data_IF_648518444361
#
_entry.id   IF_648518444361
#
_cell.length_a   1.000
_cell.length_b   1.000
_cell.length_c   1.000
_cell.angle_alpha   90.00
_cell.angle_beta   90.00
_cell.angle_gamma   90.00
#
_symmetry.space_group_name_H-M   'P 1'
#
loop_
_entity.id
_entity.type
_entity.pdbx_description
1 polymer ?
#
# COMPACT_ATOMS: atom_id res chain seq x y z
N UNK A 1 -8.91 -10.53 -21.59
CA UNK A 1 -8.43 -9.48 -20.77
C UNK A 1 -9.21 -9.27 -19.17
N UNK A 2 -8.97 -9.89 -18.03
CA UNK A 2 -9.90 -9.73 -16.75
C UNK A 2 -9.17 -8.15 -16.22
N UNK A 3 -10.15 -7.38 -16.48
CA UNK A 3 -9.51 -5.99 -15.98
C UNK A 3 -10.43 -6.12 -14.98
N UNK A 4 -10.34 -5.10 -14.06
CA UNK A 4 -11.04 -4.57 -12.48
C UNK A 4 -11.42 -3.08 -13.12
N UNK A 5 -12.71 -3.29 -13.18
CA UNK A 5 -13.07 -1.55 -13.19
C UNK A 5 -13.60 -1.10 -11.92
N UNK A 6 -13.25 0.63 -11.45
CA UNK A 6 -13.38 1.34 -11.08
C UNK A 6 -14.23 2.45 -11.75
N UNK A 7 -14.41 3.15 -10.58
CA UNK A 7 -15.65 4.54 -11.39
C UNK A 7 -14.96 5.14 -12.52
N UNK A 8 -13.21 5.73 -12.63
CA UNK A 8 -12.82 6.27 -13.19
C UNK A 8 -11.84 5.67 -13.64
N UNK A 9 -11.04 4.75 -13.58
CA UNK A 9 -10.41 3.88 -14.61
C UNK A 9 -10.71 2.43 -14.01
N UNK A 10 -9.96 1.40 -15.06
CA UNK A 10 -9.59 0.26 -15.22
C UNK A 10 -8.33 -0.45 -14.97
N UNK A 11 -7.81 -1.57 -13.98
CA UNK A 11 -6.62 -2.09 -14.05
C UNK A 11 -6.95 -3.70 -14.39
N UNK A 12 -6.02 -3.44 -15.77
CA UNK A 12 -5.82 -5.16 -16.07
C UNK A 12 -4.42 -5.39 -15.32
N UNK A 13 -4.15 -6.80 -15.05
CA UNK A 13 -4.04 -7.26 -13.95
C UNK A 13 -3.21 -8.95 -14.30
N UNK A 14 -3.19 -9.01 -15.76
CA UNK A 14 -2.44 -10.50 -16.38
C UNK A 14 -0.98 -10.57 -16.44
N UNK A 15 -0.54 -9.61 -16.58
CA UNK A 15 1.34 -10.05 -15.94
C UNK A 15 1.49 -8.92 -14.87
N UNK A 16 0.74 -9.03 -14.08
CA UNK A 16 1.09 -8.89 -12.81
C UNK A 16 0.90 -10.22 -11.50
N UNK A 17 1.73 -10.52 -10.32
CA UNK A 17 1.65 -11.67 -9.70
C UNK A 17 0.46 -11.45 -8.68
N UNK A 18 0.65 -10.52 -8.30
CA UNK A 18 -0.54 -9.79 -7.34
C UNK A 18 -1.83 -8.79 -7.97
N UNK A 19 -2.89 -9.49 -8.06
CA UNK A 19 -4.21 -8.79 -8.54
C UNK A 19 -4.81 -7.49 -7.42
N UNK A 20 -5.48 -7.08 -7.71
CA UNK A 20 -6.41 -6.45 -7.00
C UNK A 20 -7.05 -6.65 -6.29
N UNK A 21 -6.76 -6.48 -4.74
CA UNK A 21 -7.24 -7.12 -3.68
C UNK A 21 -8.04 -6.35 -2.63
N UNK A 22 -8.35 -6.41 -1.90
CA UNK A 22 -9.19 -5.45 -0.69
C UNK A 22 -8.24 -4.98 0.28
N UNK A 23 -6.70 -5.26 0.53
CA UNK A 23 -5.90 -4.70 0.90
C UNK A 23 -5.05 -3.08 0.24
N UNK A 24 -4.82 -3.19 -1.37
CA UNK A 24 -4.43 -2.56 -2.09
C UNK A 24 -5.85 -1.38 -1.94
N UNK A 25 -7.00 -1.67 -2.03
CA UNK A 25 -8.54 -0.43 -2.02
C UNK A 25 -8.32 0.01 -0.84
N UNK A 26 -8.11 -0.68 0.38
CA UNK A 26 -8.68 -0.29 1.67
C UNK A 26 -7.40 0.40 2.17
N UNK A 27 -6.22 0.72 1.33
CA UNK A 27 -4.97 1.43 1.99
C UNK A 27 -5.17 2.68 0.74
N UNK A 28 -5.36 2.36 -0.52
CA UNK A 28 -5.71 3.47 -1.25
C UNK A 28 -6.48 4.50 -0.84
N UNK A 29 -7.66 4.02 -0.79
CA UNK A 29 -8.69 4.65 -0.02
C UNK A 29 -8.31 5.31 1.71
N UNK A 30 -7.64 4.79 2.61
CA UNK A 30 -7.40 5.53 3.65
C UNK A 30 -6.17 6.60 3.44
N UNK A 31 -4.76 5.85 2.90
CA UNK A 31 -4.04 6.62 3.33
C UNK A 31 -4.05 8.16 2.99
N UNK A 32 -3.06 8.82 4.09
CA UNK A 32 -2.46 10.52 3.62
C UNK A 32 -1.95 10.37 2.20
N UNK A 33 -2.48 11.61 2.05
CA UNK A 33 -1.61 11.91 0.81
C UNK A 33 -0.93 13.11 0.84
N UNK A 34 -0.46 14.33 -0.36
CA UNK A 34 0.49 15.08 -0.09
C UNK A 34 0.72 15.62 -1.86
N UNK A 35 1.92 16.47 -2.04
CA UNK A 35 1.98 16.96 -3.65
C UNK A 35 2.89 16.26 -4.00
N UNK A 36 3.74 15.05 -3.37
CA UNK A 36 4.36 14.23 -4.04
C UNK A 36 4.20 13.31 -3.45
N UNK A 37 3.91 11.66 -4.12
CA UNK A 37 3.63 10.84 -3.54
C UNK A 37 4.47 9.66 -3.90
N UNK A 38 5.00 8.81 -3.08
CA UNK A 38 5.74 7.04 -3.96
C UNK A 38 4.87 6.18 -3.15
N UNK A 39 4.15 5.31 -4.31
CA UNK A 39 4.10 3.91 -4.31
C UNK A 39 4.83 3.23 -4.10
N UNK A 40 5.46 2.22 -2.89
CA UNK A 40 6.51 1.06 -3.03
C UNK A 40 5.85 -0.19 -3.49
N UNK A 41 6.73 -0.57 -4.24
CA UNK A 41 5.87 -1.81 -4.61
C UNK A 41 4.70 -1.83 -5.16
N UNK A 42 4.27 -0.48 -6.39
CA UNK A 42 3.26 -0.44 -7.04
C UNK A 42 2.41 -1.80 -7.73
N UNK A 43 3.26 -2.49 -8.26
CA UNK A 43 2.28 -4.04 -8.81
C UNK A 43 1.75 -3.26 -10.14
N UNK A 44 0.02 -3.52 -10.48
CA UNK A 44 -0.48 -2.90 -11.46
C UNK A 44 -1.02 -1.42 -11.24
N UNK A 45 -0.07 -0.50 -10.62
CA UNK A 45 -0.55 0.70 -9.98
C UNK A 45 -2.17 0.92 -9.79
N UNK A 46 -2.42 -0.14 -8.74
CA UNK A 46 -3.91 0.52 -8.01
C UNK A 46 -3.58 1.65 -7.06
N UNK A 47 -2.61 1.49 -6.41
CA UNK A 47 -2.98 2.26 -4.96
C UNK A 47 -2.10 3.97 -5.94
N UNK A 48 -1.33 4.20 -6.46
CA UNK A 48 -0.76 5.37 -7.33
C UNK A 48 -2.11 5.87 -7.90
N UNK A 49 -3.11 4.93 -8.58
CA UNK A 49 -4.04 5.51 -8.96
C UNK A 49 -4.70 6.45 -8.50
N UNK A 50 -5.36 5.00 -6.97
CA UNK A 50 -6.34 5.59 -5.99
C UNK A 50 -5.78 6.83 -5.42
N UNK A 51 -4.27 7.22 -5.43
CA UNK A 51 -3.89 8.25 -4.72
C UNK A 51 -4.24 9.69 -5.92
N UNK A 52 -3.41 9.11 -6.99
CA UNK A 52 -3.58 10.08 -7.67
C UNK A 52 -4.99 10.82 -8.12
N UNK A 53 -6.05 9.64 -8.13
CA UNK A 53 -7.89 10.64 -8.18
C UNK A 53 -7.85 11.02 -6.93
N UNK A 54 -7.68 10.82 -5.77
CA UNK A 54 -7.83 10.99 -4.46
C UNK A 54 -7.45 12.82 -4.19
N UNK A 55 -6.22 12.92 -4.60
CA UNK A 55 -5.24 14.02 -4.69
C UNK A 55 -4.78 14.52 -5.94
N UNK A 56 -5.72 15.49 -6.47
CA UNK A 56 -5.67 16.57 -7.62
C UNK A 56 -4.63 17.04 -7.94
N UNK A 57 -3.68 17.67 -6.78
CA UNK A 57 -2.66 18.49 -7.51
C UNK A 57 -1.25 17.44 -6.87
N UNK A 58 -1.32 16.30 -6.68
CA UNK A 58 -0.17 15.12 -6.01
C UNK A 58 0.25 14.81 -7.42
N UNK A 59 1.76 14.84 -7.18
CA UNK A 59 2.55 13.75 -8.83
C UNK A 59 2.69 12.66 -7.59
N UNK A 60 2.63 11.71 -8.40
CA UNK A 60 2.68 10.13 -7.68
C UNK A 60 4.09 9.58 -8.87
N UNK A 61 4.67 8.97 -7.75
CA UNK A 61 5.99 8.37 -8.17
C UNK A 61 5.22 6.16 -7.64
N UNK A 62 5.06 5.43 -8.60
CA UNK A 62 5.29 4.13 -8.31
C UNK A 62 6.65 3.40 -8.88
N UNK A 63 7.01 2.51 -7.59
CA UNK A 63 8.41 1.61 -7.92
C UNK A 63 8.00 0.69 -7.88
N UNK A 64 8.06 -0.50 -8.67
CA UNK A 64 8.66 -2.18 -8.24
C UNK A 64 10.01 -2.58 -8.89
N UNK A 65 10.25 -3.54 -8.58
CA UNK A 65 11.46 -4.46 -8.89
C UNK A 65 10.90 -5.28 -9.91
N UNK A 66 9.59 -5.88 -10.35
CA UNK A 66 8.84 -6.44 -11.25
C UNK A 66 8.75 -6.01 -12.40
N UNK A 67 9.81 -6.44 -13.72
CA UNK A 67 9.61 -5.75 -14.93
C UNK A 67 8.42 -5.78 -15.36
N UNK A 68 7.25 -6.46 -15.59
CA UNK A 68 6.43 -6.93 -16.52
C UNK A 68 5.16 -6.24 -15.50
N UNK A 69 5.56 -6.16 -13.69
CA UNK A 69 4.33 -5.46 -13.06
C UNK A 69 4.54 -3.82 -13.78
N UNK A 70 5.57 -3.42 -13.61
CA UNK A 70 6.16 -2.14 -14.20
C UNK A 70 5.33 -1.64 -15.59
N UNK A 71 5.62 -2.63 -16.18
CA UNK A 71 4.97 -2.36 -17.50
C UNK A 71 3.33 -2.62 -17.76
N UNK A 72 2.46 -3.48 -16.81
CA UNK A 72 1.39 -3.12 -16.95
C UNK A 72 0.84 -2.14 -16.00
N UNK A 73 1.72 -1.84 -15.23
CA UNK A 73 1.58 -0.42 -14.23
C UNK A 73 1.23 0.66 -15.46
N UNK A 74 2.73 0.99 -16.24
CA UNK A 74 2.24 1.73 -17.00
C UNK A 74 1.25 2.03 -18.18
N UNK A 75 0.85 0.88 -18.47
CA UNK A 75 -0.31 1.02 -19.55
C UNK A 75 -1.88 1.15 -18.54
N UNK A 76 -1.52 0.89 -17.69
CA UNK A 76 -3.04 1.21 -16.61
C UNK A 76 -2.85 2.59 -16.22
N UNK A 77 -2.31 3.23 -16.26
CA UNK A 77 -1.64 5.04 -15.93
C UNK A 77 -1.89 5.50 -17.23
N UNK A 78 -1.63 5.25 -18.23
CA UNK A 78 -1.83 5.86 -19.37
C UNK A 78 -2.92 5.57 -20.31
N UNK A 79 -3.86 4.37 -19.64
CA UNK A 79 -5.53 4.11 -19.97
C UNK A 79 -6.38 5.12 -18.95
N UNK A 80 -5.38 5.86 -18.06
CA UNK A 80 -6.61 6.49 -17.12
C UNK A 80 -6.22 7.99 -16.94
N UNK A 81 -7.25 8.67 -16.25
CA UNK A 81 -7.37 10.23 -16.91
C UNK A 81 -6.46 10.97 -15.90
N UNK A 82 -5.63 10.42 -15.22
CA UNK A 82 -4.27 10.53 -14.07
C UNK A 82 -3.02 10.55 -15.02
N UNK A 83 -2.84 10.11 -15.88
CA UNK A 83 -1.78 9.15 -16.78
C UNK A 83 -0.25 11.03 -17.09
N UNK A 84 -0.65 11.76 -16.75
CA UNK A 84 -0.21 12.65 -16.35
C UNK A 84 0.66 13.22 -15.46
N UNK A 85 -0.21 12.80 -14.63
CA UNK A 85 0.67 12.72 -12.90
C UNK A 85 1.24 11.85 -12.34
N UNK A 86 1.05 10.34 -12.99
CA UNK A 86 1.59 8.98 -12.28
C UNK A 86 3.11 8.80 -13.31
N UNK A 87 4.60 8.77 -12.53
CA UNK A 87 5.41 8.02 -13.35
C UNK A 87 5.89 6.45 -12.53
N UNK A 88 6.01 5.67 -13.14
CA UNK A 88 6.40 4.36 -12.99
C UNK A 88 7.88 3.81 -13.34
N UNK A 89 8.64 3.67 -12.32
CA UNK A 89 10.10 3.23 -12.66
C UNK A 89 10.38 1.73 -11.71
N UNK A 90 10.46 0.94 -12.88
CA UNK A 90 11.21 -0.27 -12.57
C UNK A 90 12.95 0.01 -11.74
N UNK A 91 12.66 -0.21 -10.75
CA UNK A 91 13.90 -0.35 -9.88
C UNK A 91 13.99 -0.51 -8.50
N UNK A 92 14.75 -0.73 -7.77
CA UNK A 92 14.78 -1.24 -6.19
C UNK A 92 14.50 0.00 -5.61
N UNK A 93 13.86 -0.24 -4.62
CA UNK A 93 13.60 1.32 -3.37
C UNK A 93 15.37 1.41 -2.17
N UNK A 94 16.03 0.32 -2.77
CA UNK A 94 17.16 1.07 -2.19
C UNK A 94 18.16 1.60 -3.06
N UNK A 95 18.21 1.71 -4.68
CA UNK A 95 18.27 2.25 -6.13
C UNK A 95 17.79 3.53 -5.87
N UNK A 96 16.52 3.62 -5.77
CA UNK A 96 15.41 4.82 -6.03
C UNK A 96 15.98 6.07 -5.51
N UNK A 97 16.75 6.50 -6.51
CA UNK A 97 17.10 7.90 -5.49
C UNK A 97 16.04 9.36 -6.22
N UNK A 98 15.71 10.56 -5.24
CA UNK A 98 15.11 11.25 -5.65
C UNK A 98 15.00 12.48 -4.88
N UNK A 99 13.99 13.25 -5.29
CA UNK A 99 13.31 14.26 -4.01
C UNK A 99 12.71 13.66 -3.13
N UNK A 100 12.52 14.17 -1.82
CA UNK A 100 11.64 13.73 -0.82
C UNK A 100 9.90 14.06 -1.42
N UNK A 101 8.96 12.54 -0.90
CA UNK A 101 7.89 12.62 -0.66
C UNK A 101 7.21 13.02 0.62
N UNK A 102 5.72 13.75 0.31
CA UNK A 102 4.81 14.07 1.64
C UNK A 102 4.36 12.95 1.97
N UNK A 103 3.80 12.40 0.97
CA UNK A 103 3.43 10.91 1.40
C UNK A 103 4.01 9.07 1.11
N UNK A 104 4.17 8.27 1.60
CA UNK A 104 4.67 7.20 1.18
C UNK A 104 3.58 6.16 1.27
N UNK A 105 3.10 5.17 0.26
CA UNK A 105 2.23 4.61 0.60
C UNK A 105 2.84 2.66 -0.16
N UNK A 106 2.84 1.42 0.96
CA UNK A 106 3.16 0.63 0.48
C UNK A 106 2.11 -0.48 1.27
N UNK A 107 1.76 -1.50 -0.24
CA UNK A 107 1.42 -2.81 0.43
C UNK A 107 2.53 -4.11 -0.14
N UNK A 108 3.54 -4.22 0.64
CA UNK A 108 4.46 -5.23 0.50
C UNK A 108 4.37 -6.39 0.68
N UNK A 109 4.70 -7.45 -0.09
CA UNK A 109 4.37 -8.79 0.17
C UNK A 109 5.22 -9.26 1.31
N UNK A 110 3.84 -10.29 2.36
CA UNK A 110 4.21 -10.52 3.04
C UNK A 110 4.56 -12.05 3.43
N UNK A 111 5.72 -12.34 3.37
CA UNK A 111 6.21 -13.36 3.61
C UNK A 111 6.46 -14.02 5.26
N UNK A 112 5.28 -14.51 6.04
CA UNK A 112 6.11 -15.00 7.19
C UNK A 112 6.58 -16.11 7.30
N UNK A 113 7.91 -16.41 7.31
CA UNK A 113 8.14 -17.46 7.86
C UNK A 113 7.69 -18.86 7.21
N UNK A 114 7.81 -18.89 6.21
CA UNK A 114 7.58 -20.59 5.48
C UNK A 114 8.34 -21.33 5.57
N UNK A 115 8.67 -21.41 6.64
CA UNK A 115 9.72 -22.56 7.74
C UNK A 115 9.17 -23.83 7.22
N UNK A 116 7.54 -24.03 7.46
CA UNK A 116 6.96 -24.53 7.80
C UNK A 116 6.83 -26.05 6.35
N UNK A 117 6.96 -25.78 5.33
CA UNK A 117 7.47 -26.55 4.19
C UNK A 117 8.54 -26.36 3.18
N UNK A 118 8.97 -27.90 3.04
CA UNK A 118 10.32 -28.45 2.99
C UNK A 118 10.76 -27.91 1.13
N UNK A 119 9.72 -27.57 0.51
CA UNK A 119 9.59 -27.60 -1.50
C UNK A 119 10.47 -25.91 -1.45
N UNK A 120 11.42 -25.88 -0.87
CA UNK A 120 12.90 -25.23 -0.80
C UNK A 120 13.35 -24.34 -1.88
N UNK A 121 12.93 -24.86 -3.17
CA UNK A 121 13.50 -23.68 -4.06
C UNK A 121 12.79 -22.81 -4.85
N UNK A 122 11.36 -22.75 -4.68
CA UNK A 122 10.29 -21.98 -5.24
C UNK A 122 10.53 -21.11 -3.76
N UNK A 123 10.30 -21.32 -2.21
CA UNK A 123 10.74 -20.69 -1.93
C UNK A 123 11.71 -19.64 -1.15
N UNK A 124 13.50 -20.50 -1.83
CA UNK A 124 14.06 -19.11 -1.79
C UNK A 124 14.09 -17.98 -2.93
N UNK A 125 13.44 -18.53 -4.42
CA UNK A 125 13.40 -17.60 -5.20
C UNK A 125 12.56 -16.64 -4.79
N UNK A 126 11.84 -16.80 -4.00
CA UNK A 126 10.69 -15.95 -3.45
C UNK A 126 11.00 -14.82 -2.44
N UNK A 127 12.24 -15.53 -1.59
CA UNK A 127 13.02 -14.66 -0.55
C UNK A 127 13.98 -13.60 -1.26
N UNK A 128 14.69 -13.98 -2.53
CA UNK A 128 15.36 -13.02 -3.13
C UNK A 128 14.55 -11.71 -3.66
N UNK A 129 13.39 -11.86 -3.57
CA UNK A 129 12.12 -10.78 -4.00
C UNK A 129 11.35 -9.99 -2.99
N UNK A 130 11.45 -10.53 -1.44
CA UNK A 130 11.08 -9.85 -0.36
C UNK A 130 11.50 -8.95 0.34
N UNK A 131 11.09 -7.76 0.07
CA UNK A 131 11.44 -6.49 0.95
C UNK A 131 11.47 -6.45 2.33
N UNK A 132 12.60 -7.12 3.16
CA UNK A 132 12.54 -6.94 4.73
C UNK A 132 12.23 -5.17 5.46
N UNK A 133 11.84 -5.70 6.60
CA UNK A 133 11.08 -4.39 7.33
C UNK A 133 12.14 -3.36 7.20
N UNK A 134 13.53 -3.43 7.70
CA UNK A 134 14.70 -3.12 7.83
C UNK A 134 15.08 -2.03 6.55
N UNK A 135 14.92 -2.87 5.20
CA UNK A 135 15.37 -2.19 4.04
C UNK A 135 14.16 -1.34 3.71
N UNK A 136 12.52 -1.37 4.02
CA UNK A 136 11.60 -1.16 3.53
C UNK A 136 11.65 0.99 4.28
N UNK A 137 12.28 0.27 6.08
CA UNK A 137 12.12 1.19 6.67
C UNK A 137 13.19 2.22 6.32
N UNK A 138 14.92 2.03 5.84
CA UNK A 138 16.05 2.54 5.19
C UNK A 138 15.52 3.38 4.45
N UNK A 139 14.36 3.04 3.10
CA UNK A 139 14.06 3.53 1.92
C UNK A 139 13.27 4.53 2.73
N UNK A 140 11.97 4.58 3.03
CA UNK A 140 11.39 5.20 4.20
C UNK A 140 11.94 6.34 4.61
N UNK A 141 13.15 6.11 5.07
CA UNK A 141 13.88 7.27 6.55
C UNK A 141 14.54 8.46 5.61
N UNK A 142 14.92 7.56 4.32
CA UNK A 142 15.85 8.51 3.44
C UNK A 142 15.09 9.11 2.48
N UNK A 143 13.84 8.91 2.09
CA UNK A 143 12.94 9.13 1.07
C UNK A 143 11.31 9.78 1.34
N UNK A 144 11.18 9.62 2.55
CA UNK A 144 9.74 10.84 3.58
C UNK A 144 10.60 12.16 3.66
N UNK A 145 9.49 13.04 3.11
CA UNK A 145 9.89 14.56 3.96
C UNK A 145 9.67 14.27 5.61
N UNK A 146 10.05 15.86 6.13
CA UNK A 146 10.19 15.56 7.45
C UNK A 146 8.49 15.74 8.56
N UNK A 147 8.13 16.29 7.65
CA UNK A 147 6.36 16.16 7.98
C UNK A 147 6.11 14.82 7.16
N UNK A 148 6.03 14.35 6.66
CA UNK A 148 5.61 13.18 5.84
C UNK A 148 5.10 12.55 6.39
N UNK A 149 4.00 11.61 5.98
CA UNK A 149 3.20 10.26 6.47
C UNK A 149 3.52 9.10 5.68
N UNK A 150 3.92 7.97 6.07
CA UNK A 150 4.11 6.73 5.87
C UNK A 150 2.95 5.88 6.09
N UNK A 151 1.94 5.18 4.97
CA UNK A 151 0.92 4.37 5.26
C UNK A 151 0.74 3.32 4.72
N UNK A 152 0.82 1.86 5.40
CA UNK A 152 0.81 0.72 4.78
C UNK A 152 -0.40 0.14 5.42
N UNK A 153 -0.81 -1.08 4.24
CA UNK A 153 -1.60 -2.21 4.93
C UNK A 153 -0.93 -3.52 5.34
N UNK A 154 -0.97 -4.16 6.62
CA UNK A 154 -0.02 -5.22 7.13
C UNK A 154 -1.68 -6.52 7.28
N UNK A 155 -1.28 -7.38 7.07
CA UNK A 155 -1.84 -8.86 8.57
C UNK A 155 -1.54 -8.61 9.56
N UNK A 156 -2.46 -8.94 10.49
CA UNK A 156 -2.52 -8.38 12.10
C UNK A 156 -1.26 -9.57 12.54
N UNK A 157 -0.86 -10.76 12.08
CA UNK A 157 0.03 -11.19 13.07
C UNK A 157 1.36 -10.64 12.75
N UNK A 158 1.97 -9.58 11.42
CA UNK A 158 3.18 -8.71 11.65
C UNK A 158 3.25 -8.09 12.00
N UNK A 159 2.04 -7.19 12.90
CA UNK A 159 1.76 -5.56 12.93
C UNK A 159 2.68 -5.49 14.29
N UNK A 160 3.07 -6.01 15.35
CA UNK A 160 3.81 -6.12 16.18
C UNK A 160 5.19 -5.82 15.94
N UNK A 161 5.66 -6.76 15.28
CA UNK A 161 7.06 -6.27 14.89
C UNK A 161 7.28 -5.37 13.63
N UNK A 162 6.67 -5.48 12.70
CA UNK A 162 6.75 -3.64 12.18
C UNK A 162 6.92 -2.79 12.62
N UNK A 163 5.81 -2.46 13.81
CA UNK A 163 5.86 -1.31 14.94
C UNK A 163 7.07 -1.08 15.46
N UNK A 164 7.94 -2.58 15.72
CA UNK A 164 8.99 -1.94 16.69
C UNK A 164 9.95 -1.82 15.75
N UNK A 165 10.00 -2.61 14.59
CA UNK A 165 11.07 -2.35 13.50
C UNK A 165 10.68 -0.73 13.18
N UNK A 166 9.86 0.12 13.05
CA UNK A 166 9.38 1.60 12.83
C UNK A 166 10.25 2.50 14.42
N UNK A 167 10.08 1.88 15.34
CA UNK A 167 10.47 2.81 16.66
C UNK A 167 11.81 2.51 16.83
N UNK A 168 12.40 1.61 16.16
CA UNK A 168 13.68 1.42 16.24
C UNK A 168 14.53 1.94 15.06
N UNK A 169 13.63 2.59 13.57
CA UNK A 169 14.04 3.45 12.70
C UNK A 169 13.39 5.28 13.08
N UNK A 170 13.60 5.03 13.78
CA UNK A 170 12.84 6.64 14.65
C UNK A 170 11.39 7.38 14.32
N UNK A 171 10.67 6.07 13.74
CA UNK A 171 9.37 6.56 13.50
C UNK A 171 8.43 6.33 14.55
N UNK A 172 7.07 6.94 14.40
CA UNK A 172 6.07 7.04 15.74
C UNK A 172 4.92 6.49 14.65
N UNK A 173 4.29 5.46 15.08
CA UNK A 173 2.50 5.06 15.10
C UNK A 173 2.10 5.83 15.28
N UNK A 174 1.19 6.96 14.26
CA UNK A 174 0.61 7.88 14.79
C UNK A 174 -1.11 8.08 14.08
N UNK A 175 -1.46 6.93 13.50
CA UNK A 175 -2.87 6.07 12.89
C UNK A 175 -2.99 5.10 13.24
N UNK A 176 -3.76 4.52 13.42
CA UNK A 176 -4.54 2.58 13.15
C UNK A 176 -5.55 2.72 12.98
N UNK A 177 -5.96 1.69 11.85
CA UNK A 177 -7.21 1.20 11.80
C UNK A 177 -7.01 -0.21 11.35
N UNK A 178 -7.62 -1.02 12.59
CA UNK A 178 -7.94 -2.59 12.65
C UNK A 178 -9.41 -3.13 12.11
N UNK A 179 -8.99 -3.76 10.90
CA UNK A 179 -9.89 -3.91 9.72
C UNK A 179 -10.67 -5.34 10.10
N UNK A 180 -11.78 -5.44 10.22
CA UNK A 180 -12.49 -6.95 10.66
C UNK A 180 -13.24 -7.16 9.27
N UNK A 181 -13.17 -8.60 8.83
CA UNK A 181 -14.42 -8.80 7.59
C UNK A 181 -15.66 -8.98 8.34
N UNK A 182 -16.07 -8.85 9.17
CA UNK A 182 -17.40 -8.90 9.82
C UNK A 182 -17.38 -8.50 11.29
N UNK A 183 -18.31 -7.94 12.11
CA UNK A 183 -17.76 -7.71 13.66
C UNK A 183 -17.33 -8.40 14.70
N UNK A 184 -17.85 -9.63 14.56
CA UNK A 184 -17.41 -11.42 15.06
C UNK A 184 -16.17 -11.85 15.08
N UNK A 185 -15.66 -11.17 14.17
CA UNK A 185 -14.02 -11.86 13.56
C UNK A 185 -13.39 -10.75 14.22
N UNK A 186 -12.22 -11.54 14.98
CA UNK A 186 -11.29 -10.60 15.16
C UNK A 186 -10.57 -10.11 13.60
N UNK A 187 -9.75 -8.65 13.91
CA UNK A 187 -9.26 -8.14 12.98
C UNK A 187 -8.07 -8.58 12.04
N UNK A 188 -8.02 -8.71 10.81
CA UNK A 188 -7.47 -9.54 9.76
C UNK A 188 -6.39 -8.83 9.63
N UNK A 189 -6.17 -7.51 9.33
CA UNK A 189 -5.39 -6.46 8.77
C UNK A 189 -5.32 -4.97 9.66
N UNK A 190 -4.59 -4.46 9.73
CA UNK A 190 -4.55 -2.91 10.17
C UNK A 190 -3.47 -2.52 9.21
N UNK A 191 -4.51 -1.02 8.67
CA UNK A 191 -3.78 0.19 8.23
C UNK A 191 -3.17 0.97 9.02
N UNK A 192 -2.25 1.54 9.00
CA UNK A 192 -1.02 1.87 10.12
C UNK A 192 -0.37 3.13 9.10
N UNK A 193 -0.10 4.27 9.87
CA UNK A 193 0.47 5.23 9.56
C UNK A 193 1.37 5.64 10.36
N UNK A 194 2.32 6.17 10.09
CA UNK A 194 3.44 7.20 10.74
C UNK A 194 4.41 8.17 10.09
N UNK A 195 4.57 8.86 11.36
CA UNK A 195 5.57 10.02 10.66
C UNK A 195 6.53 10.06 11.54
N UNK A 196 7.72 10.91 11.60
CA UNK A 196 9.21 11.49 12.16
C UNK A 196 8.42 12.05 13.39
N UNK A 197 7.71 12.20 13.93
CA UNK A 197 7.48 13.13 14.73
C UNK A 197 5.98 12.69 15.57
N UNK A 198 6.03 12.33 17.29
CA UNK A 198 5.00 12.39 18.06
C UNK A 198 3.98 13.39 17.61
N UNK A 199 2.99 13.42 17.00
CA UNK A 199 1.94 14.84 16.95
C UNK A 199 0.71 14.50 17.29
N UNK A 200 0.78 14.51 18.94
CA UNK A 200 -0.79 14.28 19.64
C UNK A 200 -0.49 12.55 20.10
N UNK A 201 -2.10 12.30 20.56
CA UNK A 201 -2.77 11.11 20.71
C UNK A 201 -2.38 10.25 19.48
N UNK A 202 -2.03 9.15 19.59
CA UNK A 202 -2.65 7.78 18.40
C UNK A 202 -4.17 7.93 18.25
N UNK A 203 -4.01 8.48 16.53
CA UNK A 203 -5.74 7.85 16.09
C UNK A 203 -5.84 6.63 16.02
N UNK A 204 -6.85 5.80 16.89
CA UNK A 204 -7.18 4.72 16.97
C UNK A 204 -8.46 3.90 16.71
N UNK A 205 -8.47 3.45 15.41
CA UNK A 205 -9.98 2.95 14.95
C UNK A 205 -9.99 1.20 15.04
N UNK A 206 -11.69 0.84 14.68
CA UNK A 206 -11.28 -0.62 14.73
C UNK A 206 -12.68 -0.70 13.58
N UNK A 207 -12.77 -0.78 12.41
CA UNK A 207 -13.67 -0.56 11.71
C UNK A 207 -14.14 -2.38 10.69
N UNK A 208 -14.97 -2.22 10.61
CA UNK A 208 -15.59 -3.48 9.73
C UNK A 208 -15.87 -3.13 8.26
N UNK A 209 -15.95 -4.43 7.32
CA UNK A 209 -15.51 -3.64 6.08
C UNK A 209 -16.99 -4.55 5.55
N UNK A 210 -18.08 -5.33 6.22
CA UNK A 210 -19.51 -6.07 5.85
C UNK A 210 -20.19 -6.10 7.32
N UNK A 211 -21.63 -5.48 7.20
CA UNK A 211 -22.86 -5.48 8.30
C UNK A 211 -22.91 -6.94 8.39
N UNK A 212 -23.93 -7.32 9.11
CA UNK A 212 -24.51 -8.70 9.37
C UNK A 212 -25.43 -9.09 8.46
N UNK A 213 -25.82 -8.18 7.50
CA UNK A 213 -26.48 -9.03 6.32
C UNK A 213 -25.61 -9.41 5.21
N UNK A 214 -24.61 -9.20 5.03
CA UNK A 214 -23.54 -9.29 3.98
C UNK A 214 -23.18 -8.06 3.42
N UNK A 215 -24.32 -7.22 3.43
CA UNK A 215 -23.49 -5.43 2.48
C UNK A 215 -22.12 -5.17 3.09
N UNK A 216 -21.63 -4.08 2.40
CA UNK A 216 -20.47 -3.43 3.16
C UNK A 216 -21.07 -2.18 3.54
N UNK A 217 -20.12 -2.38 5.00
CA UNK A 217 -19.97 -1.67 5.99
C UNK A 217 -20.64 0.34 5.80
N UNK A 218 -20.99 0.89 6.45
CA UNK A 218 -21.14 2.20 6.51
C UNK A 218 -19.89 2.72 6.30
N UNK A 219 -18.92 2.09 7.08
CA UNK A 219 -17.35 2.78 6.79
C UNK A 219 -16.70 2.51 5.65
N UNK A 220 -16.78 1.39 5.15
CA UNK A 220 -16.19 0.74 4.15
C UNK A 220 -16.75 1.44 2.95
N UNK A 221 -18.28 1.68 2.56
CA UNK A 221 -18.93 2.41 1.57
C UNK A 221 -18.05 3.18 1.75
N UNK A 222 -18.12 4.37 2.56
CA UNK A 222 -17.58 5.78 2.51
C UNK A 222 -16.51 5.55 2.13
N UNK A 223 -15.52 5.21 2.25
CA UNK A 223 -13.54 5.01 1.69
C UNK A 223 -13.86 4.59 0.59
N UNK A 224 -14.61 3.86 0.22
CA UNK A 224 -14.92 3.19 -1.54
C UNK A 224 -15.56 3.47 -1.92
N UNK A 225 -16.57 5.04 -1.74
CA UNK A 225 -17.77 5.33 -2.82
C UNK A 225 -17.33 6.04 -3.97
N UNK A 226 -15.98 6.60 -3.85
CA UNK A 226 -15.41 7.35 -5.17
C UNK A 226 -14.66 6.03 -6.16
N UNK A 227 -14.32 4.58 -5.47
CA UNK A 227 -14.20 4.04 -6.30
C UNK A 227 -14.94 2.88 -6.97
N UNK A 228 -15.77 2.40 -6.31
CA UNK A 228 -16.42 1.10 -6.98
C UNK A 228 -17.44 1.42 -7.67
N UNK A 229 -17.85 1.00 -8.37
CA UNK A 229 -19.22 0.88 -9.23
C UNK A 229 -20.33 0.61 -8.26
#
# INVERSE_FOLDING_TARGET
>A
MTGFRFKQFEILQDRCAMKVGTDGVLLGAWASGGTRILDIGCGTGLIALMMAQRFPAAQVVGIDIDEEACGQARENVTASPFGDRIDVAHCRLQDYSGEKFDAIVSNPPFFLNSLKNPDSKRAMARHADTLPFRDLWQGVKRLLSENGIFSVVLPSDVKENFVSEACMSGFYLVRQCAVKTIERKQPKRYLLAFSRHRNGELENATEIMMDQDGNRSEWYAKITDEFYL
#
